data_IF_979449050017
#
_entry.id   IF_979449050017
#
_cell.length_a   1.000
_cell.length_b   1.000
_cell.length_c   1.000
_cell.angle_alpha   90.00
_cell.angle_beta   90.00
_cell.angle_gamma   90.00
#
_symmetry.space_group_name_H-M   'P 1'
#
loop_
_entity.id
_entity.type
_entity.pdbx_description
1 polymer ?
#
# COMPACT_ATOMS: atom_id res chain seq x y z
N UNK A 1 -0.09 -17.06 -3.39
CA UNK A 1 -1.02 -15.98 -4.43
C UNK A 1 0.40 -15.78 -5.12
N UNK A 2 -0.48 -15.66 -6.64
CA UNK A 2 0.76 -15.02 -7.39
C UNK A 2 1.20 -14.08 -7.49
N UNK A 3 2.43 -13.95 -7.65
CA UNK A 3 2.87 -12.51 -7.99
C UNK A 3 2.60 -11.63 -8.83
N UNK A 4 1.75 -11.94 -10.21
CA UNK A 4 1.21 -11.31 -10.76
C UNK A 4 0.19 -10.58 -10.58
N UNK A 5 -0.56 -10.62 -9.61
CA UNK A 5 -1.47 -9.34 -8.88
C UNK A 5 -0.43 -8.46 -9.06
N UNK A 6 0.64 -8.29 -8.49
CA UNK A 6 1.87 -7.00 -7.86
C UNK A 6 2.71 -6.40 -9.48
N UNK A 7 2.52 -7.44 -10.33
CA UNK A 7 2.79 -7.05 -11.61
C UNK A 7 2.39 -6.01 -12.43
N UNK A 8 2.32 -4.89 -12.36
CA UNK A 8 1.64 -3.65 -12.64
C UNK A 8 2.82 -2.40 -13.12
N UNK A 9 2.22 -1.97 -14.43
CA UNK A 9 3.47 -1.15 -14.72
C UNK A 9 2.45 0.35 -14.69
N UNK A 10 3.84 0.91 -14.36
CA UNK A 10 3.25 2.34 -14.18
C UNK A 10 1.76 2.81 -14.93
N UNK A 11 1.87 2.31 -16.05
CA UNK A 11 0.64 3.09 -17.03
C UNK A 11 -0.86 2.53 -16.54
N UNK A 12 -0.46 1.30 -15.55
CA UNK A 12 -2.12 0.75 -15.22
C UNK A 12 -2.69 1.61 -14.17
N UNK A 13 -1.43 2.06 -13.35
CA UNK A 13 -2.35 2.67 -12.35
C UNK A 13 -2.39 4.28 -12.61
N UNK A 14 -2.04 5.13 -13.84
CA UNK A 14 -2.14 6.09 -14.47
C UNK A 14 -3.94 6.05 -14.61
N UNK A 15 -4.71 4.91 -14.65
CA UNK A 15 -5.65 4.42 -14.99
C UNK A 15 -6.55 5.12 -13.75
N UNK A 16 -7.74 6.13 -14.11
CA UNK A 16 -8.01 6.65 -12.66
C UNK A 16 -8.73 6.27 -11.85
N UNK A 17 -9.17 4.94 -12.66
CA UNK A 17 -10.73 3.94 -11.48
C UNK A 17 -9.25 3.45 -10.42
N UNK A 18 -8.28 2.79 -11.03
CA UNK A 18 -7.12 2.24 -9.82
C UNK A 18 -6.48 2.98 -9.14
N UNK A 19 -6.04 4.07 -9.41
CA UNK A 19 -5.64 5.11 -8.75
C UNK A 19 -6.37 5.68 -7.83
N UNK A 20 -7.77 5.71 -7.77
CA UNK A 20 -8.82 6.16 -6.90
C UNK A 20 -9.41 5.60 -6.06
N UNK A 21 -9.38 4.51 -6.75
CA UNK A 21 -9.45 3.14 -5.16
C UNK A 21 -8.23 2.83 -4.24
N UNK A 22 -6.84 3.10 -5.32
CA UNK A 22 -6.03 2.72 -4.14
C UNK A 22 -5.86 3.98 -3.39
N UNK A 23 -5.76 5.19 -3.25
CA UNK A 23 -6.05 6.35 -2.32
C UNK A 23 -7.56 5.99 -1.26
N UNK A 24 -8.57 5.55 -1.91
CA UNK A 24 -9.22 5.23 -0.76
C UNK A 24 -9.20 3.74 -0.13
N UNK A 25 -8.58 2.81 -0.65
CA UNK A 25 -8.17 2.04 0.00
C UNK A 25 -6.21 2.16 1.18
N UNK A 26 -6.18 2.98 1.01
CA UNK A 26 -5.06 3.41 1.76
C UNK A 26 -5.34 4.53 2.92
N UNK A 27 -6.51 5.29 2.48
CA UNK A 27 -7.33 5.69 3.37
C UNK A 27 -7.90 5.72 4.08
N UNK A 28 -8.41 4.38 4.21
CA UNK A 28 -9.26 3.49 5.17
C UNK A 28 -8.37 2.60 6.20
N UNK A 29 -7.60 1.79 5.10
CA UNK A 29 -6.66 0.24 6.17
C UNK A 29 -5.38 1.57 6.94
N UNK A 30 -4.59 2.66 6.26
CA UNK A 30 -3.17 3.07 7.04
C UNK A 30 -4.22 4.23 7.68
N UNK A 31 -5.38 4.64 8.17
CA UNK A 31 -6.03 5.70 8.49
C UNK A 31 -5.48 7.58 8.17
N UNK A 32 -5.95 7.65 6.95
CA UNK A 32 -4.99 8.40 6.11
C UNK A 32 -5.76 9.56 5.54
N UNK A 33 -5.65 10.65 5.23
CA UNK A 33 -6.48 11.29 4.46
C UNK A 33 -5.68 11.98 2.89
N UNK A 34 -5.57 11.04 2.00
CA UNK A 34 -4.87 11.37 1.29
C UNK A 34 -5.78 11.90 0.06
N UNK A 35 -5.66 12.96 -0.96
CA UNK A 35 -6.15 13.42 -1.73
C UNK A 35 -5.50 13.31 -3.21
N UNK A 36 -5.90 12.96 -4.68
CA UNK A 36 -5.58 13.24 -5.14
C UNK A 36 -4.60 14.10 -5.97
N UNK A 37 -5.29 14.98 -5.55
CA UNK A 37 -4.31 17.01 -5.46
C UNK A 37 -3.02 16.80 -5.68
N UNK A 38 -2.77 15.48 -4.51
CA UNK A 38 -1.34 15.86 -3.68
C UNK A 38 -0.61 14.58 -4.79
N UNK A 39 -1.12 13.75 -5.80
CA UNK A 39 -0.68 13.14 -6.34
C UNK A 39 0.14 14.37 -7.69
N UNK A 40 1.40 15.07 -7.94
CA UNK A 40 1.32 16.19 -8.32
C UNK A 40 2.16 15.26 -9.67
N UNK A 41 2.73 14.26 -9.22
CA UNK A 41 4.26 13.94 -10.25
C UNK A 41 3.57 13.00 -11.01
N UNK A 42 4.65 12.71 -11.83
CA UNK A 42 4.42 12.00 -13.53
C UNK A 42 4.32 10.80 -13.16
N UNK A 43 4.84 10.21 -11.95
CA UNK A 43 4.60 8.93 -11.56
C UNK A 43 4.11 9.12 -9.98
N UNK A 44 2.51 8.32 -10.03
CA UNK A 44 1.14 8.59 -8.73
C UNK A 44 1.97 7.41 -8.16
N UNK A 45 2.77 6.59 -8.20
CA UNK A 45 3.34 5.44 -7.52
C UNK A 45 4.52 6.06 -6.53
N UNK A 46 5.38 6.93 -7.31
CA UNK A 46 6.27 7.55 -6.48
C UNK A 46 5.75 8.30 -5.51
N UNK A 47 4.81 9.07 -6.31
CA UNK A 47 4.34 10.48 -4.82
C UNK A 47 3.66 9.62 -3.73
N UNK A 48 3.01 8.44 -4.00
CA UNK A 48 2.26 7.94 -2.98
C UNK A 48 3.34 7.29 -1.96
N UNK A 49 4.26 7.16 -2.60
CA UNK A 49 5.68 6.18 -1.28
C UNK A 49 5.54 7.63 -0.28
N UNK A 50 6.18 8.77 -1.33
CA UNK A 50 6.82 9.85 -0.60
C UNK A 50 5.62 10.29 0.71
N UNK A 51 4.69 10.18 0.63
CA UNK A 51 3.26 10.49 1.09
C UNK A 51 3.04 9.27 2.26
N UNK A 52 3.22 8.18 1.91
CA UNK A 52 2.60 6.83 3.02
C UNK A 52 3.96 6.88 4.11
N UNK A 53 5.00 6.85 3.13
CA UNK A 53 6.26 6.01 4.31
C UNK A 53 6.52 7.15 5.71
N UNK A 54 6.45 8.39 5.70
CA UNK A 54 6.63 8.98 6.73
C UNK A 54 4.74 8.69 7.76
N UNK A 55 4.38 8.16 7.96
CA UNK A 55 2.94 7.84 8.32
C UNK A 55 3.29 6.42 8.43
N UNK A 56 3.94 5.71 8.31
CA UNK A 56 4.35 4.74 8.33
C UNK A 56 5.74 4.61 9.37
N UNK A 57 6.20 5.21 9.00
CA UNK A 57 7.13 5.73 10.22
C UNK A 57 6.56 5.73 11.70
N UNK A 58 5.42 6.90 11.59
CA UNK A 58 4.91 6.46 12.82
C UNK A 58 4.01 5.57 13.33
N UNK A 59 3.48 4.86 12.48
CA UNK A 59 2.70 3.62 13.22
C UNK A 59 3.39 2.60 13.65
N UNK A 60 4.98 2.31 12.80
CA UNK A 60 6.37 1.80 13.74
C UNK A 60 6.43 1.76 14.96
N UNK A 61 6.39 2.83 15.07
CA UNK A 61 6.23 3.55 16.87
C UNK A 61 5.53 3.46 17.40
N UNK A 62 4.65 3.11 17.13
CA UNK A 62 3.62 2.06 18.39
C UNK A 62 2.88 0.84 18.04
N UNK A 63 3.40 0.06 18.80
CA UNK A 63 3.23 -1.33 18.45
C UNK A 63 1.96 -1.69 18.41
N UNK A 64 0.81 -1.72 19.61
CA UNK A 64 -0.42 -1.24 19.00
C UNK A 64 -1.33 -0.89 17.49
N UNK A 65 -0.85 0.27 17.41
CA UNK A 65 -1.42 0.85 15.87
C UNK A 65 -0.52 0.54 14.70
N UNK A 66 0.88 -0.28 14.84
CA UNK A 66 1.27 -1.13 13.48
C UNK A 66 0.62 -2.45 13.60
N UNK A 67 -0.15 -3.17 14.37
CA UNK A 67 -0.42 -4.69 14.78
C UNK A 67 -2.33 -4.28 14.04
N UNK A 68 -2.72 -2.97 14.78
CA UNK A 68 -4.40 -2.48 14.03
C UNK A 68 -4.15 -2.72 12.80
N UNK A 69 -3.15 -1.74 11.96
CA UNK A 69 -2.71 -1.15 11.01
C UNK A 69 -2.65 -2.60 10.38
N UNK A 70 -1.87 -3.81 10.61
CA UNK A 70 -1.19 -5.10 9.77
C UNK A 70 -2.56 -5.53 9.58
N UNK A 71 -4.01 -5.93 10.66
CA UNK A 71 -4.78 -6.29 10.82
C UNK A 71 -5.67 -5.91 9.65
N UNK A 72 -6.12 -4.37 9.99
CA UNK A 72 -6.89 -3.91 8.82
C UNK A 72 -6.60 -3.74 7.00
N UNK A 73 -5.18 -4.02 6.76
CA UNK A 73 -4.74 -4.38 5.66
C UNK A 73 -5.04 -5.54 5.18
N UNK A 74 -4.77 -6.24 6.02
CA UNK A 74 -5.01 -7.95 5.98
C UNK A 74 -3.46 -8.57 5.54
N UNK A 75 -2.87 -8.21 6.31
CA UNK A 75 -1.33 -9.15 5.54
C UNK A 75 -0.91 -10.22 7.09
N UNK A 76 -1.08 -11.54 6.52
CA UNK A 76 -0.02 -12.58 7.45
C UNK A 76 0.96 -11.99 8.48
N UNK A 77 1.03 -12.54 9.17
CA UNK A 77 2.36 -12.43 9.66
C UNK A 77 3.94 -13.26 9.04
N UNK A 78 3.32 -14.18 8.51
CA UNK A 78 4.22 -14.97 7.65
C UNK A 78 4.75 -14.36 6.21
N UNK A 79 3.48 -13.49 5.17
CA UNK A 79 3.91 -12.69 4.45
C UNK A 79 4.93 -11.65 5.00
N UNK A 80 4.45 -11.04 6.19
CA UNK A 80 5.60 -9.66 6.74
C UNK A 80 6.76 -10.26 7.24
N UNK A 81 7.09 -11.23 7.30
CA UNK A 81 8.29 -11.86 7.53
C UNK A 81 9.06 -12.50 6.54
N UNK A 82 8.20 -12.65 5.61
CA UNK A 82 9.27 -13.15 4.66
C UNK A 82 9.74 -11.61 3.74
N UNK A 83 8.47 -10.94 3.83
CA UNK A 83 9.00 -9.60 3.04
C UNK A 83 9.78 -8.84 3.39
N UNK A 84 10.14 -8.86 4.67
CA UNK A 84 10.69 -8.32 5.41
C UNK A 84 12.40 -8.79 5.82
N UNK A 85 12.38 -10.09 5.95
CA UNK A 85 13.75 -10.93 5.74
C UNK A 85 14.95 -9.82 4.82
N UNK A 86 15.97 -10.18 5.94
CA UNK A 86 17.28 -9.39 5.82
C UNK A 86 17.01 -7.82 5.01
N UNK A 87 16.05 -7.05 5.74
CA UNK A 87 15.83 -5.66 5.74
C UNK A 87 16.15 -5.14 6.52
N UNK A 88 17.45 -4.41 6.95
CA UNK A 88 17.81 -3.77 8.15
C UNK A 88 16.43 -2.42 8.76
N UNK A 89 16.79 -2.54 9.64
CA UNK A 89 16.13 -1.48 10.69
C UNK A 89 15.55 -0.10 10.06
N UNK A 90 16.66 0.28 9.63
CA UNK A 90 16.08 1.82 9.35
C UNK A 90 15.29 1.40 8.00
N UNK A 91 15.45 1.03 7.20
CA UNK A 91 14.77 0.61 5.61
C UNK A 91 13.28 -0.01 6.02
N UNK A 92 13.08 -0.47 6.85
CA UNK A 92 11.82 -1.63 7.61
C UNK A 92 10.37 -0.43 6.97
N UNK A 93 10.65 0.80 7.50
CA UNK A 93 9.42 1.65 7.22
C UNK A 93 8.91 1.85 5.90
N UNK A 94 10.12 1.76 4.94
CA UNK A 94 10.16 2.00 3.69
C UNK A 94 9.37 0.62 3.09
N UNK A 95 9.66 -0.49 3.43
CA UNK A 95 9.59 -1.89 2.60
C UNK A 95 8.02 -2.10 3.20
N UNK A 96 7.49 -1.74 4.08
CA UNK A 96 6.12 -2.01 5.11
C UNK A 96 5.69 -1.33 3.94
N UNK A 97 5.75 0.20 3.92
CA UNK A 97 4.91 1.17 2.72
C UNK A 97 4.79 0.41 1.34
N UNK A 98 5.86 -0.25 0.63
CA UNK A 98 5.53 -1.01 -0.25
C UNK A 98 4.46 -2.23 -0.23
N UNK A 99 4.76 -2.75 0.95
CA UNK A 99 4.05 -3.91 0.99
C UNK A 99 2.68 -3.51 1.60
N UNK A 100 2.70 -2.55 2.01
CA UNK A 100 1.15 -1.47 2.41
C UNK A 100 0.22 -1.38 1.33
N UNK A 101 1.00 -0.83 0.19
CA UNK A 101 0.80 0.03 -0.67
C UNK A 101 0.22 -1.32 -1.74
N UNK A 102 1.00 -2.52 -2.23
CA UNK A 102 0.94 -3.53 -3.38
C UNK A 102 -0.24 -4.20 -2.88
N UNK A 103 -0.62 -4.34 -1.07
CA UNK A 103 -1.90 -5.47 -0.85
C UNK A 103 -2.97 -4.45 -1.01
N UNK A 104 -3.25 -3.05 -0.63
CA UNK A 104 -4.79 -2.28 -1.01
C UNK A 104 -4.75 -2.39 -2.41
N UNK A 105 -3.67 -1.93 -3.36
CA UNK A 105 -3.75 -2.42 -4.72
C UNK A 105 -4.25 -3.53 -4.96
N UNK A 106 -3.90 -4.69 -4.61
CA UNK A 106 -4.07 -6.27 -4.66
C UNK A 106 -6.18 -6.00 -4.75
N UNK A 107 -6.23 -5.42 -3.08
CA UNK A 107 -7.92 -5.44 -2.93
C UNK A 107 -8.58 -4.71 -4.09
N UNK A 108 -7.94 -3.93 -4.49
CA UNK A 108 -8.68 -2.93 -5.15
C UNK A 108 -8.61 -3.41 -7.19
N UNK A 109 -7.54 -4.35 -7.53
CA UNK A 109 -7.67 -5.11 -8.60
C UNK A 109 -8.74 -6.19 -8.60
N UNK A 110 -9.13 -6.67 -7.08
CA UNK A 110 -9.65 -8.09 -7.32
C UNK A 110 -11.24 -7.73 -7.00
N UNK A 111 -11.19 -6.85 -6.22
CA UNK A 111 -12.30 -5.89 -6.59
C UNK A 111 -13.32 -5.59 -7.52
N UNK A 112 -12.47 -4.97 -8.62
CA UNK A 112 -12.52 -4.22 -10.05
C UNK A 112 -13.11 -5.58 -10.83
N UNK A 113 -12.20 -6.91 -10.70
CA UNK A 113 -12.30 -7.77 -11.10
C UNK A 113 -13.67 -8.64 -11.36
N UNK A 114 -13.95 -8.67 -10.11
CA UNK A 114 -15.52 -9.43 -9.50
C UNK A 114 -16.72 -8.61 -9.58
N UNK A 115 -16.06 -7.21 -9.75
CA UNK A 115 -17.57 -5.85 -10.34
C UNK A 115 -17.64 -6.05 -11.88
N UNK A 116 -17.01 -6.96 -12.57
CA UNK A 116 -16.48 -6.39 -13.64
C UNK A 116 -17.53 -7.71 -14.56
N UNK A 117 -18.17 -8.11 -13.75
CA UNK A 117 -18.49 -9.76 -13.91
C UNK A 117 -19.93 -9.47 -13.54
#
# INVERSE_FOLDING_TARGET
>A
MSDELFKFDENELLKAELLSGLVAQLNKDLNMHITEAELTESIPLFALKKIVIPHVVEICNNPEVLKNTINRVDITETAMNKFLKNTPVEFRAEKLSELFIKRCLQKVVIRNYYKGL
#
